data_IF_584294326375
#
_entry.id   IF_584294326375
#
_cell.length_a   1.000
_cell.length_b   1.000
_cell.length_c   1.000
_cell.angle_alpha   90.00
_cell.angle_beta   90.00
_cell.angle_gamma   90.00
#
_symmetry.space_group_name_H-M   'P 1'
#
loop_
_entity.id
_entity.type
_entity.pdbx_description
1 polymer ?
#
# COMPACT_ATOMS: atom_id res chain seq x y z
N UNK A 1 12.09 -20.35 -7.56
CA UNK A 1 11.57 -20.14 -6.26
C UNK A 1 12.44 -19.15 -5.78
N UNK A 2 12.14 -18.08 -5.79
CA UNK A 2 12.78 -16.93 -4.97
C UNK A 2 12.40 -15.36 -5.19
N UNK A 3 11.65 -14.94 -7.01
CA UNK A 3 11.49 -14.15 -6.78
C UNK A 3 10.39 -13.35 -6.56
N UNK A 4 9.39 -13.46 -5.52
CA UNK A 4 8.45 -13.25 -4.68
C UNK A 4 9.31 -12.17 -3.38
N UNK A 5 10.36 -13.07 -2.32
CA UNK A 5 10.82 -12.04 -1.64
C UNK A 5 11.62 -11.19 -1.61
N UNK A 6 12.62 -11.12 -3.00
CA UNK A 6 13.27 -9.95 -3.31
C UNK A 6 12.44 -8.87 -3.89
N UNK A 7 11.17 -8.97 -4.75
CA UNK A 7 10.26 -8.13 -4.80
C UNK A 7 9.83 -7.57 -3.87
N UNK A 8 9.08 -8.55 -2.71
CA UNK A 8 8.56 -7.54 -1.83
C UNK A 8 9.27 -6.82 -0.81
N UNK A 9 11.19 -7.23 -0.67
CA UNK A 9 11.75 -6.36 0.03
C UNK A 9 12.18 -5.31 -0.60
N UNK A 10 12.17 -5.13 -1.52
CA UNK A 10 12.46 -3.85 -2.59
C UNK A 10 10.97 -2.93 -2.67
N UNK A 11 10.13 -3.25 -2.78
CA UNK A 11 8.35 -2.67 -2.65
C UNK A 11 8.36 -2.20 -1.52
N UNK A 12 8.72 -2.95 0.01
CA UNK A 12 8.37 -2.60 1.08
C UNK A 12 9.38 -1.14 1.12
N UNK A 13 11.17 -1.49 0.99
CA UNK A 13 11.81 -0.29 0.84
C UNK A 13 11.69 0.85 0.46
N UNK A 14 10.69 0.57 -0.65
CA UNK A 14 10.42 2.17 -1.43
C UNK A 14 9.18 2.83 -0.95
N UNK A 15 8.26 1.65 -0.33
CA UNK A 15 6.75 2.28 0.61
C UNK A 15 7.73 2.75 2.02
N UNK A 16 8.68 1.96 2.14
CA UNK A 16 9.28 2.75 3.78
C UNK A 16 9.73 4.15 3.15
N UNK A 17 10.17 4.79 2.26
CA UNK A 17 10.64 5.57 2.11
C UNK A 17 9.62 6.83 1.52
N UNK A 18 8.56 6.23 0.87
CA UNK A 18 7.79 7.10 0.78
C UNK A 18 6.65 7.42 1.99
N UNK A 19 6.07 6.31 2.44
CA UNK A 19 5.80 6.51 4.25
C UNK A 19 6.72 7.61 4.82
N UNK A 20 7.72 7.50 5.03
CA UNK A 20 9.26 8.84 6.39
C UNK A 20 8.72 10.06 5.26
N UNK A 21 8.17 10.49 3.69
CA UNK A 21 8.24 11.37 3.35
C UNK A 21 6.87 12.06 3.37
N UNK A 22 6.22 11.53 3.61
CA UNK A 22 4.68 11.89 4.54
C UNK A 22 4.27 11.91 6.08
N UNK A 23 5.09 11.06 6.63
CA UNK A 23 5.11 11.69 8.06
C UNK A 23 5.48 12.97 8.55
N UNK A 24 4.54 13.18 9.10
CA UNK A 24 4.18 14.95 9.37
C UNK A 24 3.58 14.64 11.34
N UNK A 25 4.49 15.72 11.90
CA UNK A 25 4.06 15.81 13.56
C UNK A 25 2.44 15.67 13.39
N UNK A 26 1.70 14.42 14.69
CA UNK A 26 0.50 13.90 14.51
C UNK A 26 0.32 13.38 13.32
N UNK A 27 0.40 12.55 12.71
CA UNK A 27 0.27 11.92 11.77
C UNK A 27 1.49 10.61 11.31
N UNK A 28 1.09 9.49 11.43
CA UNK A 28 2.28 8.33 11.32
C UNK A 28 1.74 7.25 10.11
N UNK A 29 2.18 7.49 8.84
CA UNK A 29 2.10 6.76 8.04
C UNK A 29 3.73 5.41 8.16
N UNK A 30 2.94 4.26 8.33
CA UNK A 30 4.23 3.10 7.93
C UNK A 30 3.74 1.97 7.04
N UNK A 31 4.63 1.24 6.24
CA UNK A 31 4.42 -0.28 5.84
C UNK A 31 4.82 -1.12 6.93
N UNK A 32 4.28 -2.12 6.65
CA UNK A 32 4.37 -3.28 7.03
C UNK A 32 4.13 -4.50 6.62
N UNK A 33 5.19 -5.85 6.69
CA UNK A 33 4.98 -6.77 6.07
C UNK A 33 3.94 -7.71 7.36
N UNK A 34 3.19 -8.49 5.72
CA UNK A 34 1.95 -9.10 6.76
C UNK A 34 1.83 -10.63 5.67
N UNK A 35 1.80 -11.83 6.41
CA UNK A 35 1.82 -12.81 5.66
C UNK A 35 2.07 -13.03 3.98
N UNK A 36 3.24 -12.31 3.82
CA UNK A 36 3.72 -12.22 2.37
C UNK A 36 2.69 -10.75 1.55
N UNK A 37 2.16 -9.90 2.31
CA UNK A 37 1.68 -8.85 1.80
C UNK A 37 2.55 -7.75 1.99
N UNK A 38 2.16 -6.24 1.73
CA UNK A 38 2.93 -5.58 2.21
C UNK A 38 0.99 -4.59 2.96
N UNK A 39 1.27 -4.00 4.13
CA UNK A 39 0.12 -3.26 4.38
C UNK A 39 0.26 -1.96 4.40
N UNK A 40 0.16 -1.24 4.04
CA UNK A 40 0.18 0.24 4.57
C UNK A 40 -0.80 0.60 5.57
N UNK A 41 -0.34 1.06 6.77
CA UNK A 41 -1.29 1.62 7.90
C UNK A 41 -0.91 3.46 8.35
N UNK A 42 -1.75 4.09 8.76
CA UNK A 42 -2.41 5.31 8.79
C UNK A 42 -2.54 5.63 10.37
N UNK A 43 -2.03 6.29 11.35
CA UNK A 43 -2.68 6.11 12.41
C UNK A 43 -3.11 5.36 13.34
N UNK A 44 -2.48 4.02 12.75
CA UNK A 44 -3.01 2.63 13.58
C UNK A 44 -4.05 2.05 12.62
N UNK A 45 -4.08 2.28 11.43
CA UNK A 45 -6.02 1.84 10.46
C UNK A 45 -4.63 1.11 9.37
N UNK A 46 -5.22 0.10 9.13
CA UNK A 46 -4.89 -0.46 7.95
C UNK A 46 -5.40 0.09 6.52
N UNK A 47 -4.97 0.68 5.90
CA UNK A 47 -5.63 1.74 4.89
C UNK A 47 -5.62 0.78 3.43
N UNK A 48 -4.40 0.19 3.23
CA UNK A 48 -4.00 -0.44 2.09
C UNK A 48 -3.33 -1.64 1.83
N UNK A 49 -3.38 -2.71 0.90
CA UNK A 49 -2.67 -4.20 1.38
C UNK A 49 -2.40 -4.12 -0.46
N UNK A 50 -1.02 -4.60 -0.50
CA UNK A 50 -0.41 -5.07 -1.83
C UNK A 50 -0.14 -6.84 -1.78
N UNK A 51 -0.64 -6.90 -2.65
CA UNK A 51 -0.38 -8.89 -2.54
C UNK A 51 0.23 -9.35 -4.30
N UNK A 52 1.94 -9.47 -3.98
CA UNK A 52 2.10 -10.21 -5.35
C UNK A 52 1.46 -11.25 -5.58
N UNK A 53 0.96 -10.91 -6.58
CA UNK A 53 0.47 -11.82 -7.79
C UNK A 53 1.90 -12.39 -9.17
N UNK A 54 2.76 -13.11 -8.77
CA UNK A 54 3.27 -13.26 -9.68
C UNK A 54 4.53 -12.39 -10.00
N UNK A 55 4.29 -11.64 -11.16
CA UNK A 55 5.25 -10.40 -11.39
C UNK A 55 4.45 -9.33 -11.66
N UNK A 56 3.14 -9.50 -10.59
CA UNK A 56 2.14 -8.45 -10.40
C UNK A 56 1.66 -8.11 -8.89
N UNK A 57 0.94 -6.82 -8.66
CA UNK A 57 1.02 -6.67 -7.62
C UNK A 57 -0.53 -6.34 -7.52
N UNK A 58 -1.68 -6.77 -6.63
CA UNK A 58 -3.17 -6.51 -6.31
C UNK A 58 -2.99 -5.82 -5.61
N UNK A 59 -3.60 -4.57 -5.73
CA UNK A 59 -4.13 -3.68 -4.76
C UNK A 59 -5.49 -3.53 -4.45
N UNK A 60 -5.47 -3.18 -2.81
CA UNK A 60 -6.63 -3.32 -1.74
C UNK A 60 -6.45 -2.53 -0.76
N UNK A 61 -7.81 -2.33 -0.58
CA UNK A 61 -7.97 -0.70 0.23
C UNK A 61 -9.23 -1.18 0.82
N UNK A 62 -8.76 -0.93 2.29
CA UNK A 62 -10.04 -1.07 3.27
C UNK A 62 -11.11 -0.11 3.37
N UNK A 63 -12.48 -1.19 3.20
CA UNK A 63 -13.62 -0.21 3.26
C UNK A 63 -14.07 -0.12 4.71
N UNK A 64 -15.34 0.95 5.08
CA UNK A 64 -15.78 1.36 6.11
C UNK A 64 -15.86 0.26 6.87
N UNK A 65 -16.95 -1.08 6.36
CA UNK A 65 -16.92 -2.61 6.63
C UNK A 65 -15.68 -3.33 7.57
N UNK A 66 -14.43 -2.60 6.97
CA UNK A 66 -13.62 -3.10 7.41
C UNK A 66 -13.15 -4.46 6.81
N UNK A 67 -14.03 -4.50 5.55
CA UNK A 67 -13.40 -5.39 4.41
C UNK A 67 -12.32 -5.04 3.47
N UNK A 68 -11.53 -5.94 2.92
CA UNK A 68 -10.82 -5.37 1.90
C UNK A 68 -11.29 -5.72 0.14
N UNK A 69 -11.43 -4.63 -0.36
CA UNK A 69 -11.83 -4.66 -1.46
C UNK A 69 -10.90 -3.66 -2.76
N UNK A 70 -10.49 -4.65 -3.96
CA UNK A 70 -9.68 -4.15 -4.88
C UNK A 70 -9.94 -2.67 -4.48
N UNK A 71 -8.92 -2.31 -5.56
CA UNK A 71 -8.53 -0.58 -5.86
C UNK A 71 -9.41 -0.45 -6.83
N UNK A 72 -9.96 0.90 -6.99
CA UNK A 72 -10.68 0.72 -8.00
C UNK A 72 -10.37 1.43 -9.32
N UNK A 73 -9.09 2.12 -8.99
CA UNK A 73 -8.61 2.76 -10.30
C UNK A 73 -7.09 2.00 -10.54
N UNK A 74 -6.63 1.52 -10.19
CA UNK A 74 -5.79 0.51 -10.32
C UNK A 74 -5.36 -1.08 -9.37
N UNK A 75 -6.84 -1.61 -10.07
CA UNK A 75 -6.67 -3.14 -8.77
C UNK A 75 -5.49 -3.99 -8.62
N UNK A 76 -4.81 -3.82 -9.96
CA UNK A 76 -3.38 -4.51 -10.36
C UNK A 76 -2.47 -3.58 -11.01
N UNK A 77 -1.08 -4.10 -10.47
CA UNK A 77 0.07 -3.52 -11.42
C UNK A 77 1.01 -4.12 -11.27
N UNK A 78 2.09 -3.84 -12.46
CA UNK A 78 3.29 -4.11 -12.43
C UNK A 78 4.45 -3.75 -11.63
N UNK A 79 4.44 -2.56 -11.17
CA UNK A 79 5.34 -1.51 -10.57
C UNK A 79 5.14 -1.37 -9.71
N UNK A 80 5.59 -1.45 -8.22
CA UNK A 80 5.50 -0.65 -7.23
C UNK A 80 5.47 0.95 -7.27
N UNK A 81 6.59 1.45 -8.05
CA UNK A 81 6.56 2.37 -8.46
C UNK A 81 4.94 3.52 -8.58
N UNK A 82 4.23 2.68 -9.73
CA UNK A 82 2.77 3.66 -10.08
C UNK A 82 2.30 3.12 -9.01
N UNK A 83 1.94 2.14 -7.91
CA UNK A 83 1.23 2.01 -6.57
C UNK A 83 1.80 3.86 -5.96
N UNK A 84 2.86 3.66 -5.65
CA UNK A 84 3.49 4.89 -5.01
C UNK A 84 2.62 6.33 -5.65
N UNK A 85 2.83 6.26 -6.87
CA UNK A 85 2.35 7.35 -7.90
C UNK A 85 0.94 7.82 -7.97
N UNK A 86 -0.21 6.59 -7.40
CA UNK A 86 -1.19 6.34 -7.95
C UNK A 86 -1.99 6.82 -5.92
N UNK A 87 -1.07 5.96 -5.10
CA UNK A 87 -0.76 6.53 -3.78
C UNK A 87 -0.81 8.21 -3.21
N UNK A 88 -0.08 8.65 -4.06
CA UNK A 88 0.30 10.43 -4.28
C UNK A 88 -0.87 11.19 -4.52
N UNK A 89 -1.70 10.43 -6.17
CA UNK A 89 -2.24 11.29 -6.59
C UNK A 89 -3.81 11.31 -6.38
N UNK A 90 -4.10 10.15 -5.99
CA UNK A 90 -5.23 9.56 -5.00
C UNK A 90 -5.43 10.41 -4.08
N UNK A 91 -6.20 11.51 -3.91
CA UNK A 91 -6.56 12.66 -2.99
C UNK A 91 -6.57 11.25 -1.45
N UNK A 92 -5.50 11.13 -0.73
CA UNK A 92 -5.33 10.36 0.87
C UNK A 92 -6.84 10.48 1.35
N UNK A 93 -6.74 12.20 1.21
CA UNK A 93 -8.01 12.75 2.23
C UNK A 93 -9.55 12.35 1.44
N UNK A 94 -9.60 11.98 -0.02
CA UNK A 94 -11.18 12.01 -0.89
C UNK A 94 -11.49 10.66 -0.45
N UNK A 95 -10.88 9.33 -0.34
CA UNK A 95 -11.19 7.94 -0.05
C UNK A 95 -10.83 7.61 1.57
N UNK A 96 -11.11 8.50 2.31
CA UNK A 96 -10.89 8.04 3.68
C UNK A 96 -11.49 8.76 4.87
N UNK A 97 -12.78 9.74 4.73
CA UNK A 97 -13.16 10.48 5.43
C UNK A 97 -14.75 10.11 4.70
N UNK A 98 -15.85 9.07 5.17
CA UNK A 98 -16.43 9.39 5.68
C UNK A 98 -17.03 8.75 6.82
#
# INVERSE_FOLDING_TARGET
MSVSLLALQRARKQLDVFCAQRNRPGSELFCRVEDSSLVLQYNGQSLVRLEPDGTQWRIFWRREDRSWAPWPHLPVCDDIQRVIDELEQAPLHVHWSR
#
